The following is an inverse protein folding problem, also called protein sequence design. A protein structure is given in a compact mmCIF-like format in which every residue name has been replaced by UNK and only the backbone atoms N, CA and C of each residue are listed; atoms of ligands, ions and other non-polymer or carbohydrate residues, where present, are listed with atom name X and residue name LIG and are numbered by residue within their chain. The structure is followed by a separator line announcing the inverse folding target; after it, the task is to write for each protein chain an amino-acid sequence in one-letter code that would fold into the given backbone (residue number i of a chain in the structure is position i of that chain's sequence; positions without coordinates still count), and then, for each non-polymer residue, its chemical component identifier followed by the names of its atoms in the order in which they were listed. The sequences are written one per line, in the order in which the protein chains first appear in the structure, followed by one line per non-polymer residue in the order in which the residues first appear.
data_IF_173688444746
#
_entry.id   IF_173688444746
#
_cell.length_a   1.000
_cell.length_b   1.000
_cell.length_c   1.000
_cell.angle_alpha   90.00
_cell.angle_beta   90.00
_cell.angle_gamma   90.00
#
_symmetry.space_group_name_H-M   'P 1'
#
loop_
_entity.id
_entity.type
_entity.pdbx_description
1 polymer ?
#
# COMPACT_ATOMS: atom_id res chain seq x y z
N UNK A 1 26.46 -1.98 -16.23
CA UNK A 1 25.46 -1.18 -15.21
C UNK A 1 25.74 0.30 -16.21
N UNK A 2 26.71 1.10 -16.89
CA UNK A 2 26.07 2.40 -17.33
C UNK A 2 24.75 2.21 -18.59
N UNK A 3 24.62 1.16 -19.17
CA UNK A 3 23.45 1.19 -19.89
C UNK A 3 22.74 0.98 -19.43
N UNK A 4 22.10 0.14 -18.21
CA UNK A 4 20.59 -0.06 -17.51
C UNK A 4 20.32 1.99 -16.81
N UNK A 5 21.15 2.75 -16.50
CA UNK A 5 20.86 3.53 -16.17
C UNK A 5 20.28 4.88 -16.99
N UNK A 6 21.47 4.80 -18.19
CA UNK A 6 21.18 5.60 -19.06
C UNK A 6 19.55 5.05 -19.66
N UNK A 7 18.79 3.68 -20.40
CA UNK A 7 17.98 3.78 -20.81
C UNK A 7 16.79 3.98 -19.08
N UNK A 8 16.80 4.07 -18.64
CA UNK A 8 15.93 4.45 -17.40
C UNK A 8 15.82 5.69 -17.53
N UNK A 9 16.74 6.52 -17.42
CA UNK A 9 16.95 7.66 -17.27
C UNK A 9 16.16 8.43 -18.91
N UNK A 10 16.30 7.76 -19.95
CA UNK A 10 15.76 8.14 -20.98
C UNK A 10 14.40 7.91 -21.35
N UNK A 11 13.79 6.70 -20.69
CA UNK A 11 12.30 6.19 -20.59
C UNK A 11 11.96 7.03 -19.70
N UNK A 12 12.50 7.37 -18.16
CA UNK A 12 11.67 8.29 -17.38
C UNK A 12 11.02 9.97 -17.99
N UNK A 13 12.71 10.22 -19.01
CA UNK A 13 12.76 11.81 -19.85
C UNK A 13 12.04 11.37 -20.90
N UNK A 14 11.11 10.56 -21.18
CA UNK A 14 10.16 9.85 -22.20
C UNK A 14 8.89 9.93 -21.94
N UNK A 15 8.22 9.80 -20.19
CA UNK A 15 6.95 9.68 -19.62
C UNK A 15 7.05 11.18 -19.21
N UNK A 16 8.13 11.86 -19.52
CA UNK A 16 7.77 13.42 -18.56
C UNK A 16 8.10 14.59 -19.87
N UNK A 17 8.19 14.31 -20.76
CA UNK A 17 8.10 15.43 -21.97
C UNK A 17 6.74 15.62 -22.33
N UNK A 18 5.95 14.45 -21.81
CA UNK A 18 4.01 15.35 -21.76
C UNK A 18 3.95 16.25 -20.73
N UNK A 19 4.18 16.09 -20.28
CA UNK A 19 4.68 17.26 -18.67
C UNK A 19 5.37 18.08 -18.75
N UNK A 20 6.29 17.94 -18.97
CA UNK A 20 7.42 19.41 -18.87
C UNK A 20 6.83 20.55 -20.22
N UNK A 21 6.06 20.95 -19.53
CA UNK A 21 5.84 23.02 -20.43
C UNK A 21 4.93 22.29 -21.18
N UNK A 22 3.70 22.11 -21.03
CA UNK A 22 2.30 23.51 -21.28
C UNK A 22 3.25 25.02 -20.96
N UNK A 23 3.85 25.18 -20.93
CA UNK A 23 3.90 26.93 -21.28
C UNK A 23 2.61 27.32 -21.85
N UNK A 24 2.60 29.02 -20.71
CA UNK A 24 0.86 29.40 -21.27
C UNK A 24 1.21 29.81 -22.89
N UNK A 25 2.19 29.76 -23.77
CA UNK A 25 2.42 29.96 -24.89
C UNK A 25 1.76 29.69 -25.97
N UNK A 26 0.51 28.07 -25.59
CA UNK A 26 -0.16 28.28 -26.60
C UNK A 26 -2.01 28.73 -26.38
N UNK A 27 -2.04 29.67 -25.52
CA UNK A 27 -3.58 29.93 -25.54
C UNK A 27 -3.60 31.45 -26.00
N UNK A 28 -2.76 32.18 -26.61
CA UNK A 28 -2.82 33.49 -27.13
C UNK A 28 -3.99 34.15 -27.53
N UNK A 29 -4.41 33.09 -28.17
CA UNK A 29 -5.54 33.16 -29.55
C UNK A 29 -7.35 32.95 -29.48
N UNK A 30 -7.11 32.41 -27.80
CA UNK A 30 -8.53 31.59 -26.81
C UNK A 30 -9.28 33.17 -26.32
N UNK A 31 -10.56 33.67 -26.82
CA UNK A 31 -11.44 34.24 -26.38
C UNK A 31 -11.71 33.78 -24.78
N UNK A 32 -11.61 34.36 -23.65
CA UNK A 32 -12.04 34.02 -21.88
C UNK A 32 -13.23 33.17 -21.74
N UNK A 33 -14.34 33.18 -22.50
CA UNK A 33 -15.49 32.12 -22.62
C UNK A 33 -14.52 30.48 -23.28
N UNK A 34 -14.01 30.69 -24.14
CA UNK A 34 -13.08 28.92 -24.92
C UNK A 34 -12.44 28.60 -23.56
N UNK A 35 -11.63 29.40 -22.59
CA UNK A 35 -11.25 29.09 -22.07
C UNK A 35 -11.72 28.64 -20.71
N UNK A 36 -12.86 29.22 -19.98
CA UNK A 36 -13.98 28.48 -19.42
C UNK A 36 -14.42 27.01 -19.65
N UNK A 37 -14.90 27.23 -20.80
CA UNK A 37 -15.60 26.10 -21.57
C UNK A 37 -14.68 24.76 -21.21
N UNK A 38 -13.29 24.57 -21.87
CA UNK A 38 -12.45 24.09 -21.81
C UNK A 38 -12.06 23.31 -20.46
N UNK A 39 -12.16 24.12 -19.55
CA UNK A 39 -11.45 23.58 -18.33
C UNK A 39 -12.92 23.67 -17.39
N UNK A 40 -14.30 22.99 -17.90
CA UNK A 40 -15.41 22.82 -17.35
C UNK A 40 -15.64 21.45 -18.06
N UNK A 41 -14.97 21.06 -19.13
CA UNK A 41 -15.36 19.90 -19.77
C UNK A 41 -13.79 18.98 -19.01
N UNK A 42 -12.64 19.24 -18.74
CA UNK A 42 -11.77 18.45 -18.13
C UNK A 42 -11.56 18.09 -16.62
N UNK A 43 -12.43 19.50 -16.15
CA UNK A 43 -13.29 18.92 -14.71
C UNK A 43 -14.41 17.67 -14.60
N UNK A 44 -14.94 17.76 -15.71
CA UNK A 44 -16.52 16.62 -15.60
C UNK A 44 -15.29 14.83 -15.79
N UNK A 45 -14.50 15.44 -16.90
CA UNK A 45 -13.92 13.50 -17.08
C UNK A 45 -12.88 13.62 -16.08
N UNK A 46 -12.27 13.75 -15.03
CA UNK A 46 -11.29 13.98 -13.57
C UNK A 46 -12.19 13.20 -13.13
N UNK A 47 -13.60 13.38 -13.17
CA UNK A 47 -14.23 12.80 -11.38
C UNK A 47 -14.72 11.10 -11.26
N UNK A 48 -14.19 10.69 -12.60
CA UNK A 48 -15.29 9.00 -12.73
C UNK A 48 -14.74 8.60 -13.97
N UNK A 49 -12.66 8.78 -14.43
CA UNK A 49 -12.13 8.31 -15.29
C UNK A 49 -11.76 6.57 -14.20
N UNK A 50 -12.32 5.68 -14.20
CA UNK A 50 -11.83 4.41 -13.96
C UNK A 50 -9.95 4.28 -14.16
N UNK A 51 -9.32 5.26 -15.09
CA UNK A 51 -7.89 5.13 -15.59
C UNK A 51 -7.66 5.55 -13.81
N UNK A 52 -7.96 6.39 -13.26
CA UNK A 52 -7.51 6.54 -12.24
C UNK A 52 -7.19 5.94 -10.62
N UNK A 53 -8.28 4.28 -10.85
CA UNK A 53 -8.00 3.50 -10.00
C UNK A 53 -7.26 2.63 -10.38
N UNK A 54 -5.49 2.55 -10.07
CA UNK A 54 -4.76 1.65 -10.56
C UNK A 54 -5.54 0.04 -9.77
N UNK A 55 -5.58 -0.66 -10.81
CA UNK A 55 -5.97 -2.15 -10.45
C UNK A 55 -5.14 -2.47 -9.41
N UNK A 56 -3.75 -2.59 -9.51
CA UNK A 56 -3.10 -2.51 -8.44
C UNK A 56 -2.70 -2.22 -7.30
N UNK A 57 -3.43 -0.81 -7.50
CA UNK A 57 -3.45 -0.18 -6.13
C UNK A 57 -4.71 -0.90 -5.13
N UNK A 58 -5.44 -1.26 -5.81
CA UNK A 58 -6.96 -1.88 -5.08
C UNK A 58 -6.43 -3.39 -4.52
N UNK A 59 -5.07 -4.05 -5.41
CA UNK A 59 -4.96 -5.68 -5.32
C UNK A 59 -4.24 -5.20 -3.73
N UNK A 60 -3.22 -4.46 -4.06
CA UNK A 60 -2.40 -4.22 -2.84
C UNK A 60 -3.07 -4.03 -1.21
N UNK A 61 -3.97 -2.95 -1.14
CA UNK A 61 -4.99 -2.59 -0.19
C UNK A 61 -5.71 -4.04 0.07
N UNK A 62 -5.85 -4.75 -0.52
CA UNK A 62 -7.42 -5.84 -0.38
C UNK A 62 -6.21 -6.71 0.06
N UNK A 63 -5.20 -7.16 -0.30
CA UNK A 63 -3.85 -7.80 0.12
C UNK A 63 -3.84 -7.70 1.18
N UNK A 64 -3.40 -6.09 1.75
CA UNK A 64 -3.23 -5.78 2.83
C UNK A 64 -3.97 -6.05 3.68
N UNK A 65 -5.75 -5.74 3.31
CA UNK A 65 -6.57 -5.67 4.14
C UNK A 65 -6.66 -7.20 4.80
N UNK A 66 -6.42 -8.40 3.69
CA UNK A 66 -6.30 -9.97 4.44
C UNK A 66 -5.38 -10.09 5.33
N UNK A 67 -4.39 -9.52 5.30
CA UNK A 67 -3.34 -9.93 6.10
C UNK A 67 -3.18 -8.97 7.17
N UNK A 68 -3.77 -8.08 7.48
CA UNK A 68 -4.40 -7.04 8.60
C UNK A 68 -4.99 -7.65 9.40
N UNK A 69 -6.40 -8.27 9.15
CA UNK A 69 -7.29 -8.85 8.92
C UNK A 69 -7.01 -10.45 10.09
N UNK A 70 -6.08 -11.29 9.23
CA UNK A 70 -5.95 -12.43 9.91
C UNK A 70 -4.99 -12.11 11.04
N UNK A 71 -3.94 -11.03 11.04
CA UNK A 71 -3.31 -10.42 11.99
C UNK A 71 -4.42 -10.76 13.44
N UNK A 72 -5.19 -8.94 13.06
CA UNK A 72 -6.14 -8.67 14.62
C UNK A 72 -6.86 -10.23 14.69
N UNK A 73 -7.23 -11.09 13.78
CA UNK A 73 -8.30 -12.25 14.16
C UNK A 73 -7.42 -13.27 15.21
N UNK A 74 -6.09 -13.45 14.37
CA UNK A 74 -5.28 -14.70 14.92
C UNK A 74 -4.75 -14.36 16.44
N UNK A 75 -4.33 -12.84 16.73
CA UNK A 75 -3.58 -12.01 17.81
C UNK A 75 -4.47 -11.29 18.54
N UNK A 76 -5.53 -10.92 18.26
CA UNK A 76 -6.15 -10.16 19.45
C UNK A 76 -7.62 -11.19 20.11
N UNK A 77 -8.14 -10.37 20.73
CA UNK A 77 -9.13 -11.21 21.73
C UNK A 77 -9.90 -9.30 22.38
N UNK A 78 -11.29 -9.72 22.17
CA UNK A 78 -12.12 -8.61 23.42
C UNK A 78 -11.94 -8.73 24.27
N UNK A 79 -11.55 -7.91 25.24
CA UNK A 79 -11.36 -7.67 26.90
C UNK A 79 -12.82 -7.42 27.14
N UNK A 80 -13.01 -8.03 28.63
CA UNK A 80 -14.30 -7.40 29.24
C UNK A 80 -14.89 -6.43 29.14
N UNK A 81 -14.02 -5.10 29.07
CA UNK A 81 -14.19 -4.01 29.40
C UNK A 81 -14.51 -3.57 27.45
N UNK A 82 -14.82 -4.32 26.81
CA UNK A 82 -15.30 -3.78 25.54
C UNK A 82 -13.79 -3.44 24.06
N UNK A 83 -12.86 -3.34 24.90
CA UNK A 83 -11.68 -2.53 23.70
C UNK A 83 -11.28 -4.53 23.02
N UNK A 84 -10.58 -4.03 22.23
CA UNK A 84 -9.42 -4.93 21.24
C UNK A 84 -8.57 -5.47 21.94
N UNK A 85 -7.69 -6.09 22.39
CA UNK A 85 -6.64 -6.10 23.33
C UNK A 85 -5.99 -7.19 22.43
N UNK A 86 -4.51 -7.23 22.72
CA UNK A 86 -3.60 -8.65 21.69
C UNK A 86 -3.66 -9.68 23.09
N UNK A 87 -3.76 -11.00 22.66
CA UNK A 87 -3.45 -12.25 23.16
C UNK A 87 -1.99 -12.17 23.91
N UNK A 88 -2.20 -12.96 25.20
CA UNK A 88 -0.73 -13.44 25.47
C UNK A 88 0.40 -13.66 25.04
N UNK A 89 1.45 -13.00 24.90
CA UNK A 89 2.64 -13.37 23.56
C UNK A 89 3.62 -14.00 24.43
N UNK A 90 3.99 -15.58 23.97
CA UNK A 90 4.77 -16.54 24.80
C UNK A 90 6.22 -16.47 24.03
N UNK A 91 7.90 -16.21 24.49
CA UNK A 91 8.76 -16.77 23.53
C UNK A 91 9.17 -18.44 23.53
N UNK A 92 9.59 -18.16 22.36
CA UNK A 92 10.18 -19.61 22.10
C UNK A 92 10.91 -20.21 22.99
N UNK A 93 10.32 -21.45 23.31
CA UNK A 93 11.75 -22.03 24.50
C UNK A 93 12.57 -22.19 24.16
N UNK A 94 13.15 -22.54 22.59
CA UNK A 94 14.11 -23.01 21.84
C UNK A 94 14.44 -21.68 21.13
N UNK A 95 15.82 -21.37 20.79
CA UNK A 95 16.37 -20.44 19.47
C UNK A 95 16.70 -21.24 18.38
N UNK A 96 16.11 -22.75 18.37
CA UNK A 96 16.74 -23.34 17.26
C UNK A 96 15.23 -23.11 15.93
N UNK A 97 15.61 -22.50 14.72
CA UNK A 97 14.81 -22.23 13.76
C UNK A 97 15.20 -23.50 12.92
N UNK A 98 14.38 -24.42 12.89
CA UNK A 98 14.64 -25.31 11.30
C UNK A 98 14.17 -24.46 9.98
N UNK A 99 15.20 -25.11 8.92
CA UNK A 99 15.25 -24.53 7.93
C UNK A 99 14.09 -24.63 7.31
N UNK A 100 12.91 -25.82 7.77
CA UNK A 100 11.64 -26.00 7.17
C UNK A 100 10.61 -24.69 7.54
N UNK A 101 10.64 -24.43 9.10
CA UNK A 101 10.53 -23.11 9.08
C UNK A 101 9.98 -21.85 8.44
N UNK A 102 10.64 -21.61 7.73
CA UNK A 102 11.07 -20.94 7.00
C UNK A 102 10.22 -20.71 5.93
N UNK A 103 9.55 -22.12 5.25
CA UNK A 103 8.86 -22.53 3.99
C UNK A 103 7.68 -22.74 4.48
N UNK A 104 7.89 -23.04 5.70
CA UNK A 104 6.26 -24.01 6.16
C UNK A 104 6.01 -22.76 7.39
N UNK A 105 4.66 -21.65 7.73
CA UNK A 105 4.85 -20.94 8.93
C UNK A 105 3.86 -22.20 9.70
N UNK A 106 3.42 -23.10 9.59
CA UNK A 106 2.62 -23.99 10.32
C UNK A 106 3.29 -24.51 11.51
N UNK A 107 4.47 -24.74 11.40
CA UNK A 107 5.48 -25.50 12.63
C UNK A 107 5.69 -24.40 13.09
N UNK A 108 4.86 -24.38 14.38
CA UNK A 108 4.69 -23.41 15.93
C UNK A 108 5.88 -23.38 16.73
N UNK A 109 6.75 -23.51 17.11
CA UNK A 109 8.18 -23.74 17.98
C UNK A 109 7.27 -23.92 19.09
N UNK A 110 7.54 -24.89 20.10
CA UNK A 110 7.41 -24.89 21.62
C UNK A 110 7.63 -23.24 22.06
N UNK A 111 6.24 -22.78 23.21
CA UNK A 111 6.48 -21.95 23.58
C UNK A 111 6.90 -22.03 25.18
N UNK A 112 7.08 -21.18 25.93
CA UNK A 112 7.56 -20.83 27.25
C UNK A 112 6.38 -21.36 28.02
N UNK A 113 5.89 -21.42 29.49
CA UNK A 113 5.24 -21.89 30.51
C UNK A 113 4.47 -20.09 30.34
N UNK A 114 5.34 -19.22 30.80
CA UNK A 114 4.83 -17.93 31.45
C UNK A 114 4.80 -16.94 29.84
N UNK A 115 3.55 -16.02 29.87
CA UNK A 115 3.53 -15.05 28.76
C UNK A 115 4.88 -14.10 29.27
N UNK A 116 5.44 -13.74 28.06
CA UNK A 116 5.94 -12.25 28.52
C UNK A 116 5.62 -10.89 28.48
N UNK A 117 4.39 -11.43 27.69
CA UNK A 117 3.54 -9.95 27.32
C UNK A 117 2.16 -10.44 27.97
N UNK A 118 1.22 -9.97 28.66
CA UNK A 118 -0.20 -9.78 29.03
C UNK A 118 -0.49 -8.45 28.64
N UNK A 119 -1.90 -8.22 28.57
CA UNK A 119 -2.75 -7.06 28.25
C UNK A 119 -3.06 -7.04 30.11
N UNK A 120 -3.25 -5.51 30.47
CA UNK A 120 -3.60 -5.55 31.85
C UNK A 120 -5.24 -5.61 31.69
N UNK A 121 -5.49 -6.33 32.56
CA UNK A 121 -6.93 -6.60 32.58
C UNK A 121 -8.01 -5.32 33.23
#
# INVERSE_FOLDING_TARGET
FANFSHKALHHILEMLEPWSIQSQEHKEGLTIEQTYETVLEDRKLSCFSWALFPARLFATIFFTGIFVGEYFWAKCQFNEQGGLVSRPQYLPKDQIFPLLSFAFPFTHPEKEAEPYWSPAN
#
